data_IF_782250757555
#
_entry.id   IF_782250757555
#
_cell.length_a   1.000
_cell.length_b   1.000
_cell.length_c   1.000
_cell.angle_alpha   90.00
_cell.angle_beta   90.00
_cell.angle_gamma   90.00
#
_symmetry.space_group_name_H-M   'P 1'
#
loop_
_entity.id
_entity.type
_entity.pdbx_description
1 polymer ?
#
# COMPACT_ATOMS: atom_id res chain seq x y z
N UNK A 1 -24.44 1.41 -7.62
CA UNK A 1 -23.22 1.40 -7.89
C UNK A 1 -22.15 0.94 -6.07
N UNK A 2 -21.73 0.14 -6.18
CA UNK A 2 -20.24 -0.30 -5.50
C UNK A 2 -19.42 1.26 -5.62
N UNK A 3 -19.14 2.04 -4.75
CA UNK A 3 -18.46 3.13 -4.70
C UNK A 3 -17.40 2.13 -5.15
N UNK A 4 -16.40 2.69 -6.06
CA UNK A 4 -15.30 2.28 -6.74
C UNK A 4 -14.22 2.60 -5.95
N UNK A 5 -13.58 1.52 -4.96
CA UNK A 5 -13.09 1.97 -3.61
C UNK A 5 -11.87 2.35 -3.76
N UNK A 6 -11.45 3.30 -3.03
CA UNK A 6 -10.05 3.98 -3.23
C UNK A 6 -8.65 3.70 -4.01
N UNK A 7 -8.07 4.41 -4.59
CA UNK A 7 -6.99 4.22 -5.64
C UNK A 7 -6.01 4.68 -4.93
N UNK A 8 -5.01 3.74 -4.43
CA UNK A 8 -3.72 4.82 -3.28
C UNK A 8 -3.08 5.28 -4.64
N UNK A 9 -3.10 6.78 -4.18
CA UNK A 9 -2.12 8.13 -5.05
C UNK A 9 -0.81 7.33 -4.86
N UNK A 10 -0.02 7.23 -6.31
CA UNK A 10 1.16 7.25 -6.10
C UNK A 10 1.76 5.24 -5.71
N UNK A 11 0.51 4.35 -5.90
CA UNK A 11 0.36 3.25 -5.65
C UNK A 11 1.81 2.57 -6.24
N UNK A 12 2.23 2.56 -7.62
CA UNK A 12 3.78 1.73 -7.73
C UNK A 12 4.67 2.16 -7.49
N UNK A 13 4.89 3.57 -7.63
CA UNK A 13 6.24 3.89 -7.28
C UNK A 13 6.50 4.12 -5.84
N UNK A 14 5.43 4.21 -4.88
CA UNK A 14 5.31 3.73 -3.35
C UNK A 14 5.89 2.11 -3.00
N UNK A 15 5.49 1.50 -3.88
CA UNK A 15 5.88 -0.29 -3.88
C UNK A 15 7.12 -0.31 -4.09
N UNK A 16 7.40 0.30 -5.25
CA UNK A 16 8.74 -0.19 -5.96
C UNK A 16 9.76 0.27 -4.86
N UNK A 17 9.71 1.71 -4.68
CA UNK A 17 10.86 2.60 -3.79
C UNK A 17 10.55 1.78 -2.29
N UNK A 18 9.87 1.15 -2.07
CA UNK A 18 9.59 0.63 -1.01
C UNK A 18 11.00 -0.76 -0.81
N UNK A 19 11.02 -1.17 -2.62
CA UNK A 19 11.86 -2.48 -2.08
C UNK A 19 11.50 -3.57 -1.49
N UNK A 20 10.34 -4.10 -1.54
CA UNK A 20 9.73 -5.11 -0.44
C UNK A 20 10.55 -6.27 -0.37
N UNK A 21 11.05 -6.41 0.71
CA UNK A 21 11.23 -8.01 0.72
C UNK A 21 10.47 -9.25 1.79
N UNK A 22 10.62 -10.51 1.13
CA UNK A 22 9.36 -11.43 1.94
C UNK A 22 9.82 -11.71 3.14
N UNK A 23 10.53 -10.92 3.99
CA UNK A 23 10.87 -11.74 5.47
C UNK A 23 10.82 -9.91 6.04
N UNK A 24 10.79 -8.75 5.25
CA UNK A 24 10.73 -7.60 5.66
C UNK A 24 9.62 -6.62 7.03
N UNK A 25 9.96 -6.05 7.66
CA UNK A 25 8.97 -5.36 8.68
C UNK A 25 8.69 -4.32 8.44
N UNK A 26 7.83 -3.64 8.02
CA UNK A 26 7.19 -2.50 7.41
C UNK A 26 6.04 -1.76 8.54
N UNK A 27 5.99 -0.47 8.27
CA UNK A 27 5.59 0.14 9.36
C UNK A 27 4.72 1.30 8.07
N UNK A 28 3.41 0.99 8.24
CA UNK A 28 2.28 2.15 7.79
C UNK A 28 2.01 3.07 7.98
N UNK A 29 2.69 4.71 8.38
CA UNK A 29 2.45 5.25 9.51
C UNK A 29 1.10 6.27 9.27
N UNK A 30 0.38 5.71 7.89
CA UNK A 30 -0.57 6.52 7.57
C UNK A 30 -2.06 5.66 6.93
N UNK A 31 -2.11 4.96 7.42
CA UNK A 31 -2.87 3.83 7.41
C UNK A 31 -4.16 4.10 6.60
N UNK A 32 -5.00 4.67 6.58
CA UNK A 32 -5.84 5.26 5.97
C UNK A 32 -7.09 4.16 5.57
N UNK A 33 -7.33 3.91 4.94
CA UNK A 33 -7.98 2.95 4.01
C UNK A 33 -7.62 0.99 3.82
N UNK A 34 -5.99 1.43 4.42
CA UNK A 34 -5.04 0.22 4.15
C UNK A 34 -4.90 -0.10 2.51
N UNK A 35 -5.00 1.02 1.91
CA UNK A 35 -4.62 0.61 0.28
C UNK A 35 -3.45 -0.14 -0.32
N UNK A 36 -2.25 0.44 0.83
CA UNK A 36 -0.68 -0.01 0.65
C UNK A 36 -0.37 -0.60 1.52
N UNK A 37 -0.83 -0.69 2.64
CA UNK A 37 -0.35 -2.16 3.58
C UNK A 37 -1.53 -3.17 2.75
N UNK A 38 -2.37 -3.17 1.76
CA UNK A 38 -2.79 -4.42 1.09
C UNK A 38 -2.06 -4.90 0.27
N UNK A 39 -0.90 -4.32 -0.35
CA UNK A 39 -0.07 -4.80 -1.29
C UNK A 39 1.14 -5.13 -0.44
N UNK A 40 1.53 -4.32 0.57
CA UNK A 40 2.41 -4.78 1.31
C UNK A 40 2.76 -6.32 1.70
N UNK A 41 1.09 -6.92 2.17
CA UNK A 41 1.15 -8.21 2.74
C UNK A 41 0.56 -9.46 1.44
#
# INVERSE_FOLDING_TARGET
>A
MPEEYHIPVLFNEAIEGLNIQPAGTYVDCTFGGGGHSREIL
#
